data_IF_486005905632
#
_entry.id   IF_486005905632
#
_cell.length_a   1.000
_cell.length_b   1.000
_cell.length_c   1.000
_cell.angle_alpha   90.00
_cell.angle_beta   90.00
_cell.angle_gamma   90.00
#
_symmetry.space_group_name_H-M   'P 1'
#
loop_
_entity.id
_entity.type
_entity.pdbx_description
1 polymer ?
#
# COMPACT_ATOMS: atom_id res chain seq x y z
N UNK A 1 23.74 -3.78 26.27
CA UNK A 1 23.31 -3.50 24.87
C UNK A 1 23.49 -3.47 23.31
N UNK A 2 23.66 -2.58 23.30
CA UNK A 2 24.26 -2.96 21.35
C UNK A 2 25.18 -4.16 20.67
N UNK A 3 26.11 -3.73 21.89
CA UNK A 3 27.04 -4.53 21.77
C UNK A 3 26.85 -5.82 22.07
N UNK A 4 25.81 -6.53 23.26
CA UNK A 4 25.50 -6.96 23.80
C UNK A 4 24.80 -8.27 22.85
N UNK A 5 23.56 -7.53 21.89
CA UNK A 5 22.41 -7.72 21.29
C UNK A 5 23.91 -8.30 19.49
N UNK A 6 24.44 -7.19 19.09
CA UNK A 6 25.49 -8.11 18.45
C UNK A 6 26.33 -9.04 18.34
N UNK A 7 27.02 -9.51 20.06
CA UNK A 7 27.17 -10.99 19.76
C UNK A 7 26.65 -11.72 20.28
N UNK A 8 25.36 -12.01 20.54
CA UNK A 8 24.25 -12.52 20.28
C UNK A 8 23.71 -12.91 19.16
N UNK A 9 23.54 -12.03 18.25
CA UNK A 9 23.47 -12.14 16.70
C UNK A 9 24.46 -12.71 15.93
N UNK A 10 26.04 -12.22 16.62
CA UNK A 10 26.64 -13.41 15.56
C UNK A 10 26.69 -14.33 16.24
N UNK A 11 26.47 -15.05 17.82
CA UNK A 11 26.60 -16.45 18.15
C UNK A 11 25.19 -16.88 17.44
N UNK A 12 24.49 -16.37 17.05
CA UNK A 12 23.29 -17.27 16.10
C UNK A 12 23.98 -17.33 14.69
N UNK A 13 24.63 -16.24 14.13
CA UNK A 13 25.02 -16.70 12.70
C UNK A 13 26.25 -17.55 12.69
N UNK A 14 26.52 -17.93 13.88
CA UNK A 14 27.85 -19.27 13.71
C UNK A 14 27.15 -20.41 14.38
N UNK A 15 25.89 -20.54 14.04
CA UNK A 15 24.87 -21.74 14.60
C UNK A 15 24.61 -22.73 13.24
N UNK A 16 24.58 -23.39 13.57
CA UNK A 16 24.22 -24.92 12.15
C UNK A 16 22.61 -24.72 12.40
N UNK A 17 22.30 -24.16 13.41
CA UNK A 17 20.31 -24.17 13.50
C UNK A 17 20.02 -23.36 14.76
N UNK A 18 19.98 -21.65 14.42
CA UNK A 18 19.98 -21.06 15.27
C UNK A 18 18.30 -20.76 15.64
N UNK A 19 18.04 -21.87 17.07
CA UNK A 19 16.26 -21.80 17.87
C UNK A 19 16.46 -20.09 17.89
N UNK A 20 16.23 -19.48 18.32
CA UNK A 20 15.58 -18.00 18.88
C UNK A 20 14.41 -18.47 19.32
N UNK A 21 13.96 -18.06 20.73
CA UNK A 21 12.60 -18.34 21.37
C UNK A 21 12.21 -16.51 21.13
N UNK A 22 11.67 -16.81 20.27
CA UNK A 22 11.12 -15.26 19.36
C UNK A 22 10.57 -14.36 20.51
N UNK A 23 10.21 -13.43 20.80
CA UNK A 23 9.70 -12.34 21.60
C UNK A 23 8.11 -12.76 21.59
N UNK A 24 7.11 -12.74 22.77
CA UNK A 24 6.04 -12.69 22.78
C UNK A 24 5.32 -11.95 22.32
N UNK A 25 4.92 -11.54 20.84
CA UNK A 25 4.44 -10.60 20.35
C UNK A 25 2.80 -10.28 21.02
N UNK A 26 2.56 -8.71 21.48
CA UNK A 26 1.22 -8.72 22.12
C UNK A 26 0.21 -8.65 21.06
N UNK A 27 -1.21 -8.27 20.83
CA UNK A 27 -2.16 -8.54 20.67
C UNK A 27 -2.54 -6.72 19.59
N UNK A 28 -1.89 -6.20 20.28
CA UNK A 28 -1.79 -4.38 20.02
C UNK A 28 -0.60 -4.75 19.28
N UNK A 29 0.66 -5.01 19.41
CA UNK A 29 1.52 -5.24 18.20
C UNK A 29 1.00 -6.37 17.19
N UNK A 30 0.69 -7.19 17.24
CA UNK A 30 -0.43 -8.27 15.91
C UNK A 30 -0.67 -6.99 15.39
N UNK A 31 -2.18 -6.66 15.55
CA UNK A 31 -3.19 -5.24 15.18
C UNK A 31 -2.07 -4.56 14.24
N UNK A 32 -1.12 -3.85 15.06
CA UNK A 32 -0.45 -2.82 14.21
C UNK A 32 0.52 -3.59 13.45
N UNK A 33 0.90 -4.00 12.98
CA UNK A 33 2.01 -4.88 12.23
C UNK A 33 0.80 -5.35 11.14
N UNK A 34 -0.13 -5.92 10.73
CA UNK A 34 -1.20 -6.35 10.24
C UNK A 34 -1.89 -5.10 9.39
N UNK A 35 -2.28 -4.10 10.32
CA UNK A 35 -2.09 -2.28 9.67
C UNK A 35 -1.14 -1.85 8.73
N UNK A 36 0.39 -2.02 9.51
CA UNK A 36 0.81 -1.34 8.43
C UNK A 36 1.39 -2.12 7.53
N UNK A 37 1.43 -3.65 7.19
CA UNK A 37 1.71 -4.74 6.25
C UNK A 37 0.43 -4.08 5.07
N UNK A 38 -0.87 -4.47 5.79
CA UNK A 38 -2.31 -4.26 5.32
C UNK A 38 -1.86 -2.48 4.31
N UNK A 39 -1.39 -1.57 4.88
CA UNK A 39 -1.04 -0.27 3.78
C UNK A 39 -0.19 -0.15 2.97
N UNK A 40 0.77 -1.27 2.98
CA UNK A 40 1.49 -1.57 2.04
C UNK A 40 0.56 -1.61 0.42
N UNK A 41 -0.33 -2.35 0.19
CA UNK A 41 -1.19 -2.41 -0.58
C UNK A 41 -1.52 -1.96 -1.04
N UNK A 42 -2.06 -0.66 -0.32
CA UNK A 42 -2.66 0.70 -0.92
C UNK A 42 -1.92 1.74 -0.53
N UNK A 43 -0.40 1.73 -0.36
CA UNK A 43 0.41 2.70 -0.98
C UNK A 43 1.05 2.29 -2.17
N UNK A 44 0.79 1.31 -2.40
CA UNK A 44 1.57 0.56 -4.16
C UNK A 44 0.41 1.18 -4.84
N UNK A 45 -0.94 1.05 -4.74
CA UNK A 45 -2.15 1.30 -5.94
C UNK A 45 -2.01 3.36 -5.80
N UNK A 46 -1.97 3.71 -4.56
CA UNK A 46 -1.59 5.08 -4.37
C UNK A 46 -0.85 5.93 -5.53
N UNK A 47 0.46 5.26 -5.22
CA UNK A 47 1.84 5.96 -5.31
C UNK A 47 2.04 5.94 -7.25
N UNK A 48 1.14 4.56 -7.62
CA UNK A 48 0.70 4.17 -9.06
C UNK A 48 -0.01 5.37 -9.65
N UNK A 49 -1.36 5.43 -9.26
CA UNK A 49 -2.21 6.48 -9.54
C UNK A 49 -1.61 7.86 -9.55
N UNK A 50 -0.76 8.43 -8.80
CA UNK A 50 -0.15 9.62 -8.43
C UNK A 50 0.96 9.76 -9.83
N UNK A 51 1.78 8.73 -10.32
CA UNK A 51 2.43 9.01 -11.34
C UNK A 51 1.53 8.91 -12.79
N UNK A 52 0.40 8.12 -12.67
CA UNK A 52 -0.95 8.60 -13.76
C UNK A 52 -1.57 9.87 -13.48
N UNK A 53 -1.70 11.06 -12.27
CA UNK A 53 -1.78 12.27 -12.79
C UNK A 53 -0.91 13.03 -12.60
N UNK A 54 0.07 12.60 -12.63
CA UNK A 54 1.18 13.45 -13.60
C UNK A 54 1.54 13.14 -15.27
N UNK A 55 1.07 11.50 -15.26
CA UNK A 55 1.05 11.64 -17.23
C UNK A 55 -0.35 11.96 -17.46
N UNK A 56 -1.70 12.30 -16.60
CA UNK A 56 -3.05 12.99 -17.41
C UNK A 56 -2.60 14.30 -17.27
N UNK A 57 -1.21 15.11 -16.51
CA UNK A 57 -1.35 16.52 -16.63
C UNK A 57 -2.20 17.12 -15.66
N UNK A 58 -2.70 16.58 -14.43
CA UNK A 58 -3.01 16.97 -13.00
C UNK A 58 -2.14 17.47 -12.46
N UNK A 59 -2.42 18.48 -11.81
CA UNK A 59 -1.97 19.24 -11.14
C UNK A 59 -0.22 18.64 -10.87
N UNK A 60 -0.18 18.70 -11.74
CA UNK A 60 1.30 18.12 -12.31
C UNK A 60 2.54 17.98 -10.95
N UNK A 61 2.90 19.40 -10.43
CA UNK A 61 3.89 19.51 -9.47
C UNK A 61 3.56 18.93 -7.84
N UNK A 62 2.26 19.05 -7.42
CA UNK A 62 1.41 18.41 -6.18
C UNK A 62 1.33 16.74 -6.78
N UNK A 63 0.91 16.67 -7.80
CA UNK A 63 1.52 14.98 -7.90
C UNK A 63 2.39 14.34 -8.12
N UNK A 64 3.47 15.14 -8.24
CA UNK A 64 4.94 14.80 -8.36
C UNK A 64 5.11 14.68 -6.53
N UNK A 65 5.14 15.37 -5.74
CA UNK A 65 5.38 15.53 -3.95
C UNK A 65 4.51 14.39 -3.65
N UNK A 66 3.15 14.63 -4.15
CA UNK A 66 2.44 13.31 -3.37
C UNK A 66 3.00 12.01 -3.47
N UNK A 67 3.29 11.41 -4.80
CA UNK A 67 4.02 10.41 -5.00
C UNK A 67 5.17 9.97 -4.60
N UNK A 68 6.53 11.08 -4.29
CA UNK A 68 7.81 10.88 -3.29
C UNK A 68 7.11 11.16 -2.44
N UNK A 69 6.21 11.96 -1.43
CA UNK A 69 5.50 11.21 -0.25
C UNK A 69 5.05 9.91 -0.09
N UNK A 70 4.50 9.16 -1.03
CA UNK A 70 3.56 7.74 -0.78
C UNK A 70 5.09 7.09 -0.89
N UNK A 71 6.21 7.03 -2.06
CA UNK A 71 7.22 6.54 -2.04
C UNK A 71 7.89 6.24 -0.45
N UNK A 72 8.28 7.34 0.26
CA UNK A 72 8.76 7.38 1.48
C UNK A 72 8.13 6.91 2.73
N UNK A 73 6.89 7.07 2.49
CA UNK A 73 6.03 6.68 3.31
C UNK A 73 5.87 5.04 3.43
N UNK A 74 5.92 4.68 1.91
CA UNK A 74 6.43 3.03 1.85
C UNK A 74 7.78 2.87 2.49
N UNK A 75 8.57 3.11 2.02
CA UNK A 75 10.37 2.57 2.78
C UNK A 75 10.07 2.82 4.12
N UNK A 76 9.71 4.11 4.90
CA UNK A 76 9.35 4.39 5.76
C UNK A 76 9.02 3.03 6.69
N UNK A 77 7.53 2.80 6.22
CA UNK A 77 6.78 1.66 7.06
C UNK A 77 7.24 0.65 6.72
N UNK A 78 7.85 0.29 5.26
CA UNK A 78 8.80 -1.38 5.45
C UNK A 78 9.44 -2.09 5.60
N UNK A 79 10.22 -1.00 5.64
CA UNK A 79 11.55 -0.60 7.00
C UNK A 79 11.14 -0.94 7.88
N UNK A 80 9.98 -1.05 8.38
CA UNK A 80 9.62 -1.36 10.24
C UNK A 80 8.98 -2.96 10.19
N UNK A 81 8.52 -3.25 9.15
CA UNK A 81 8.38 -4.24 8.61
C UNK A 81 9.22 -5.53 8.61
N UNK A 82 10.41 -4.84 7.91
CA UNK A 82 11.29 -5.78 7.93
C UNK A 82 12.32 -5.73 8.76
N UNK A 83 12.50 -4.99 9.73
CA UNK A 83 13.49 -4.58 10.82
C UNK A 83 12.81 -4.05 12.30
N UNK A 84 11.40 -4.60 12.36
CA UNK A 84 10.73 -3.75 13.73
C UNK A 84 10.85 -2.69 13.46
N UNK A 85 10.18 -1.88 14.79
CA UNK A 85 10.51 -0.70 15.35
C UNK A 85 9.39 -0.65 16.99
N UNK A 86 10.34 -0.61 18.03
CA UNK A 86 9.60 -0.68 19.34
C UNK A 86 8.13 0.43 19.72
N UNK A 87 9.21 1.46 19.17
CA UNK A 87 8.85 2.91 19.12
C UNK A 87 7.53 3.46 18.54
N UNK A 88 7.23 1.88 17.43
CA UNK A 88 6.10 1.97 16.56
C UNK A 88 4.99 0.64 16.80
N UNK A 89 4.97 0.34 18.02
CA UNK A 89 5.12 -0.71 18.52
C UNK A 89 4.72 -1.99 17.37
N UNK A 90 5.51 -1.97 16.06
CA UNK A 90 6.10 -3.28 15.33
C UNK A 90 6.69 -3.84 15.77
N UNK A 91 6.48 -5.44 15.59
CA UNK A 91 7.78 -6.42 16.23
C UNK A 91 8.67 -6.95 14.92
N UNK A 92 10.14 -7.55 15.16
CA UNK A 92 10.72 -7.91 13.93
C UNK A 92 9.95 -8.85 13.09
N UNK A 93 10.27 -9.26 12.04
CA UNK A 93 9.43 -10.55 11.57
C UNK A 93 8.97 -12.13 12.30
N UNK A 94 8.09 -12.00 13.00
CA UNK A 94 7.93 -13.05 13.81
C UNK A 94 7.95 -14.71 13.18
N UNK A 95 7.77 -14.82 12.11
CA UNK A 95 8.36 -16.07 11.49
C UNK A 95 8.93 -16.02 10.26
N UNK A 96 9.62 -17.22 9.53
CA UNK A 96 10.24 -17.42 8.23
C UNK A 96 9.75 -16.87 7.23
N UNK A 97 8.53 -17.60 7.43
CA UNK A 97 7.30 -17.14 6.22
C UNK A 97 6.81 -15.86 6.12
N UNK A 98 6.89 -15.49 7.03
CA UNK A 98 6.62 -13.42 7.21
C UNK A 98 7.87 -12.85 6.62
N UNK A 99 9.60 -13.50 6.93
CA UNK A 99 10.51 -12.86 6.52
C UNK A 99 10.46 -13.32 5.15
N UNK A 100 10.56 -14.29 4.59
CA UNK A 100 10.79 -14.65 3.68
C UNK A 100 9.53 -13.72 2.26
N UNK A 101 8.62 -13.64 2.37
CA UNK A 101 7.44 -12.91 1.80
C UNK A 101 7.76 -11.25 2.28
N UNK A 102 8.34 -10.83 3.11
CA UNK A 102 8.59 -9.93 2.95
C UNK A 102 10.19 -9.54 2.12
N UNK A 103 10.99 -10.50 1.77
CA UNK A 103 12.21 -10.02 0.79
C UNK A 103 11.44 -10.34 -0.55
N UNK A 104 10.52 -11.32 -0.82
CA UNK A 104 9.71 -11.16 -2.11
C UNK A 104 9.03 -9.88 -2.52
N UNK A 105 8.76 -8.87 -1.33
CA UNK A 105 7.70 -7.74 -1.69
C UNK A 105 9.48 -6.71 -1.83
N UNK A 106 10.46 -6.94 -1.51
CA UNK A 106 11.26 -6.14 -1.34
C UNK A 106 12.24 -5.76 -2.66
N UNK A 107 11.98 -7.31 -3.44
CA UNK A 107 12.80 -7.06 -4.77
C UNK A 107 12.03 -6.35 -5.71
N UNK A 108 10.48 -6.63 -5.49
CA UNK A 108 9.35 -5.93 -6.44
C UNK A 108 9.53 -4.89 -5.97
N UNK A 109 9.61 -4.07 -4.68
CA UNK A 109 9.15 -2.72 -4.84
C UNK A 109 10.64 -2.23 -5.25
N UNK A 110 12.05 -2.62 -4.71
CA UNK A 110 13.25 -1.75 -5.49
C UNK A 110 13.05 -1.76 -7.31
N UNK A 111 12.78 -2.63 -7.71
CA UNK A 111 12.28 -2.55 -9.06
C UNK A 111 11.52 -1.33 -9.23
N UNK A 112 10.23 -1.66 -8.95
CA UNK A 112 8.61 -0.60 -8.71
C UNK A 112 9.49 0.47 -8.39
N UNK A 113 9.89 1.07 -7.81
CA UNK A 113 10.47 2.45 -7.09
C UNK A 113 11.46 2.76 -7.83
N UNK A 114 12.42 2.13 -8.66
CA UNK A 114 13.11 2.81 -9.77
C UNK A 114 12.13 3.21 -10.95
N UNK A 115 11.45 2.48 -11.72
CA UNK A 115 10.75 2.61 -12.91
C UNK A 115 9.82 4.02 -12.47
N UNK A 116 9.50 4.16 -11.19
CA UNK A 116 8.40 5.20 -11.03
C UNK A 116 9.24 6.76 -10.50
N UNK A 117 10.32 6.26 -10.19
CA UNK A 117 11.48 7.69 -9.53
C UNK A 117 12.25 8.01 -10.61
N UNK A 118 12.85 7.37 -11.87
CA UNK A 118 13.41 7.59 -12.79
C UNK A 118 12.59 8.48 -14.05
N UNK A 119 11.36 7.78 -13.97
CA UNK A 119 10.25 8.01 -15.12
C UNK A 119 8.93 9.17 -15.12
N UNK A 120 8.96 9.66 -14.21
CA UNK A 120 7.78 11.10 -13.12
C UNK A 120 8.41 12.33 -14.12
N UNK A 121 9.06 12.30 -14.67
CA UNK A 121 9.51 13.68 -15.81
C UNK A 121 8.93 13.01 -17.11
N UNK A 122 9.23 11.82 -17.84
CA UNK A 122 8.85 11.26 -18.52
C UNK A 122 7.56 10.48 -19.19
N UNK A 123 5.97 11.21 -18.34
CA UNK A 123 5.13 10.32 -18.39
C UNK A 123 4.81 10.30 -19.95
N UNK A 124 4.73 10.90 -20.34
CA UNK A 124 4.48 10.90 -22.24
C UNK A 124 4.87 9.50 -22.92
N UNK A 125 5.81 8.33 -22.16
CA UNK A 125 6.01 7.19 -23.17
C UNK A 125 4.68 5.91 -22.98
N UNK A 126 4.23 5.87 -23.64
CA UNK A 126 3.27 4.83 -23.66
C UNK A 126 4.08 3.33 -22.98
N UNK A 127 5.06 2.81 -23.21
CA UNK A 127 5.47 1.67 -22.52
C UNK A 127 5.89 1.66 -21.03
N UNK A 128 6.43 3.44 -20.64
CA UNK A 128 6.71 3.30 -18.99
C UNK A 128 5.09 3.15 -18.35
N UNK A 129 4.23 3.58 -18.98
CA UNK A 129 3.07 3.49 -18.61
C UNK A 129 2.06 2.33 -18.95
N UNK A 130 2.90 1.60 -19.44
CA UNK A 130 2.18 0.12 -19.51
C UNK A 130 3.23 -0.90 -18.51
N UNK A 131 4.04 -0.24 -18.43
CA UNK A 131 5.60 -1.04 -16.74
C UNK A 131 4.59 -0.99 -15.99
N UNK A 132 4.37 0.66 -15.75
CA UNK A 132 3.55 1.10 -14.22
C UNK A 132 2.40 0.08 -14.00
N UNK A 133 1.29 0.14 -15.18
CA UNK A 133 0.42 -1.23 -15.44
C UNK A 133 0.72 -2.33 -14.86
N UNK A 134 1.82 -2.64 -15.42
CA UNK A 134 2.29 -3.80 -15.47
C UNK A 134 2.69 -5.08 -13.78
N UNK A 135 3.91 -3.28 -13.38
CA UNK A 135 4.37 -3.94 -12.30
C UNK A 135 3.74 -3.98 -10.81
N UNK A 136 3.43 -2.99 -11.18
CA UNK A 136 1.62 -2.65 -9.76
C UNK A 136 1.15 -3.55 -9.48
N UNK A 137 0.57 -4.89 -9.83
CA UNK A 137 0.32 -6.27 -10.10
C UNK A 137 0.74 -6.97 -9.12
N UNK A 138 2.07 -7.60 -9.52
CA UNK A 138 2.90 -8.26 -8.44
C UNK A 138 3.25 -7.91 -7.38
N UNK A 139 3.54 -6.41 -7.17
CA UNK A 139 3.66 -5.93 -5.65
C UNK A 139 2.11 -5.67 -4.83
N UNK A 140 1.27 -5.44 -5.54
CA UNK A 140 -0.32 -5.53 -4.89
C UNK A 140 -0.13 -6.92 -4.27
N UNK A 141 0.33 -7.83 -5.09
CA UNK A 141 -0.05 -9.36 -4.95
C UNK A 141 0.66 -10.24 -3.82
N UNK A 142 2.03 -9.60 -4.13
CA UNK A 142 2.62 -9.84 -3.11
C UNK A 142 2.72 -9.39 -1.49
N UNK A 143 2.52 -7.81 -1.58
CA UNK A 143 2.04 -7.31 -0.42
C UNK A 143 0.72 -7.58 0.15
N UNK A 144 -0.13 -8.30 -0.70
CA UNK A 144 -1.23 -9.57 -0.22
C UNK A 144 -0.70 -10.97 0.82
N UNK A 145 -0.23 -11.28 0.02
CA UNK A 145 0.16 -12.58 0.96
C UNK A 145 0.95 -12.31 1.56
N UNK A 146 1.97 -11.23 1.76
CA UNK A 146 2.87 -10.51 2.87
C UNK A 146 1.72 -10.35 4.47
N UNK A 147 0.68 -9.84 4.17
CA UNK A 147 -0.85 -9.38 5.09
C UNK A 147 -1.42 -11.23 5.80
N UNK A 148 -1.64 -12.11 4.49
CA UNK A 148 -2.02 -13.25 5.48
C UNK A 148 -0.74 -14.07 5.86
N UNK A 149 0.51 -14.27 5.69
CA UNK A 149 1.74 -14.52 6.56
C UNK A 149 1.79 -13.91 7.50
N UNK A 150 1.50 -12.99 8.25
CA UNK A 150 1.15 -11.52 9.18
C UNK A 150 -0.07 -12.60 10.17
N UNK A 151 -1.46 -12.52 9.20
CA UNK A 151 -2.23 -13.16 9.96
C UNK A 151 -2.50 -14.73 10.44
N UNK A 152 -1.64 -15.43 9.55
CA UNK A 152 -1.21 -16.77 9.77
C UNK A 152 -0.63 -17.37 10.78
N UNK A 153 0.63 -16.02 11.07
CA UNK A 153 1.80 -16.34 12.26
C UNK A 153 0.88 -15.81 13.60
N UNK A 154 0.29 -14.74 13.96
CA UNK A 154 -0.63 -14.26 14.84
C UNK A 154 -1.60 -15.27 15.31
N UNK A 155 -2.22 -15.75 14.09
CA UNK A 155 -3.26 -17.45 14.44
C UNK A 155 -2.51 -18.32 15.53
N UNK A 156 -1.65 -18.55 14.69
CA UNK A 156 -0.64 -19.68 15.03
C UNK A 156 -0.26 -19.18 16.51
N UNK A 157 0.05 -17.99 17.23
CA UNK A 157 0.50 -17.56 18.41
C UNK A 157 -0.42 -17.63 19.32
N UNK A 158 -1.89 -17.99 19.13
CA UNK A 158 -2.87 -17.92 19.44
C UNK A 158 -3.28 -16.60 19.77
N UNK A 159 -2.88 -15.20 18.88
CA UNK A 159 -3.21 -13.91 19.31
C UNK A 159 -4.91 -13.37 18.68
N UNK A 160 -5.56 -13.25 18.91
CA UNK A 160 -6.85 -12.35 18.79
C UNK A 160 -6.38 -11.17 17.23
N UNK A 161 -6.36 -11.99 16.43
CA UNK A 161 -5.81 -11.14 15.03
C UNK A 161 -6.82 -10.24 14.87
N UNK A 162 -7.06 -9.09 13.69
CA UNK A 162 -7.65 -8.42 13.47
C UNK A 162 -8.88 -9.17 12.42
N UNK A 163 -10.36 -9.17 13.18
CA UNK A 163 -11.09 -10.04 12.89
C UNK A 163 -11.14 -9.83 11.36
N UNK A 164 -11.93 -10.75 10.29
CA UNK A 164 -12.18 -10.35 9.07
C UNK A 164 -12.49 -9.04 8.94
N UNK A 165 -13.63 -8.73 9.53
CA UNK A 165 -14.21 -6.98 9.90
C UNK A 165 -13.01 -5.73 8.75
N UNK A 166 -12.11 -5.79 9.76
CA UNK A 166 -11.19 -5.21 9.86
C UNK A 166 -9.96 -5.18 8.58
N UNK A 167 -9.82 -6.45 8.34
CA UNK A 167 -9.19 -6.46 6.71
C UNK A 167 -9.66 -6.17 5.93
N UNK A 168 -11.19 -6.50 5.70
CA UNK A 168 -12.08 -6.27 4.57
C UNK A 168 -12.48 -4.41 4.37
N UNK A 169 -12.18 -3.96 5.86
CA UNK A 169 -12.72 -2.19 5.97
C UNK A 169 -10.58 -2.04 5.29
N UNK A 170 -9.69 -2.66 5.78
CA UNK A 170 -8.49 -2.37 5.59
C UNK A 170 -8.43 -2.56 3.70
N UNK A 171 -8.79 -3.55 2.94
CA UNK A 171 -8.95 -3.76 1.52
C UNK A 171 -9.67 -2.45 0.79
N UNK A 172 -10.44 -1.64 1.63
CA UNK A 172 -11.73 -0.83 1.03
C UNK A 172 -10.49 0.39 0.72
N UNK A 173 -9.55 0.80 1.16
CA UNK A 173 -8.77 2.01 1.15
C UNK A 173 -7.50 1.41 -0.23
N UNK A 174 -7.53 0.35 -0.85
CA UNK A 174 -6.50 -0.02 -1.60
C UNK A 174 -7.69 -0.22 -2.68
N UNK A 175 -8.79 -0.84 -2.69
CA UNK A 175 -9.37 -0.38 -3.76
C UNK A 175 -9.69 0.61 -3.98
N UNK A 176 -9.95 2.12 -3.15
CA UNK A 176 -10.01 3.38 -3.84
C UNK A 176 -8.95 3.87 -4.55
N UNK A 177 -8.03 3.59 -3.99
CA UNK A 177 -6.62 4.04 -4.98
C UNK A 177 -6.66 3.35 -5.81
N UNK A 178 -6.89 1.62 -6.24
CA UNK A 178 -7.04 1.17 -7.33
C UNK A 178 -7.90 1.73 -8.85
N UNK A 179 -9.35 1.67 -8.05
CA UNK A 179 -10.15 2.28 -8.97
C UNK A 179 -9.66 3.64 -9.98
N UNK A 180 -8.96 4.35 -9.21
CA UNK A 180 -8.66 5.86 -9.79
C UNK A 180 -7.34 5.71 -10.41
N UNK A 181 -6.69 4.64 -10.25
CA UNK A 181 -5.72 4.45 -11.12
C UNK A 181 -6.00 3.29 -12.08
N UNK A 182 -6.80 2.65 -12.51
CA UNK A 182 -8.13 2.09 -13.08
C UNK A 182 -8.39 3.05 -14.28
N UNK A 183 -9.24 3.59 -14.16
CA UNK A 183 -9.64 4.39 -14.44
C UNK A 183 -8.87 5.64 -15.23
N UNK A 184 -7.63 5.98 -15.09
CA UNK A 184 -6.63 7.12 -15.39
C UNK A 184 -5.75 6.14 -16.42
N UNK A 185 -5.68 4.78 -16.17
CA UNK A 185 -5.22 3.54 -17.56
C UNK A 185 -5.90 3.69 -18.34
N UNK A 186 -7.04 3.49 -18.56
CA UNK A 186 -8.35 3.57 -19.49
C UNK A 186 -8.19 5.21 -20.18
N UNK A 187 -7.68 6.29 -19.70
CA UNK A 187 -7.86 7.30 -19.95
C UNK A 187 -6.75 7.40 -21.22
N UNK A 188 -5.29 6.84 -20.61
CA UNK A 188 -4.13 7.17 -21.20
C UNK A 188 -3.91 5.55 -22.49
N UNK A 189 -5.67 5.41 -22.43
CA UNK A 189 -5.16 4.09 -23.35
C UNK A 189 -4.71 2.89 -23.05
N UNK A 190 -4.52 2.29 -21.82
CA UNK A 190 -3.15 1.61 -21.59
C UNK A 190 -4.30 0.68 -21.26
N UNK A 191 -3.60 -0.61 -22.30
CA UNK A 191 -5.16 -1.68 -22.47
C UNK A 191 -5.95 -1.73 -21.74
N UNK A 192 -6.83 -0.45 -22.40
CA UNK A 192 -8.49 0.35 -22.15
C UNK A 192 -9.00 -1.02 -21.87
N UNK A 193 -9.13 -1.96 -22.72
CA UNK A 193 -10.52 -2.83 -22.84
C UNK A 193 -10.00 -4.04 -21.64
N UNK A 194 -9.02 -4.16 -21.76
CA UNK A 194 -8.77 -5.08 -20.10
C UNK A 194 -8.92 -4.80 -19.07
N UNK A 195 -8.38 -3.23 -18.72
CA UNK A 195 -8.65 -2.25 -17.67
C UNK A 195 -10.02 -1.74 -17.34
N UNK A 196 -10.99 -1.93 -18.43
CA UNK A 196 -12.21 -1.63 -18.13
C UNK A 196 -12.62 -2.51 -17.38
N UNK A 197 -12.39 -3.96 -17.52
CA UNK A 197 -12.79 -5.30 -17.03
C UNK A 197 -12.48 -4.74 -15.47
N UNK A 198 -11.20 -4.83 -15.31
CA UNK A 198 -10.68 -4.50 -14.37
C UNK A 198 -11.29 -3.65 -13.62
N UNK A 199 -10.97 -2.68 -13.55
CA UNK A 199 -12.05 -1.60 -13.34
C UNK A 199 -13.78 -1.95 -12.95
N UNK A 200 -14.05 -2.77 -13.34
CA UNK A 200 -15.61 -3.18 -13.00
C UNK A 200 -15.27 -4.70 -12.04
N UNK A 201 -14.15 -5.65 -11.72
CA UNK A 201 -14.11 -6.00 -10.86
C UNK A 201 -13.92 -5.57 -9.47
N UNK A 202 -13.15 -4.60 -10.07
CA UNK A 202 -12.51 -3.82 -8.40
C UNK A 202 -14.15 -2.87 -7.93
N UNK A 203 -14.96 -2.39 -8.54
CA UNK A 203 -16.15 -1.75 -8.33
C UNK A 203 -16.70 -2.58 -7.48
N UNK A 204 -17.44 -4.01 -8.26
CA UNK A 204 -17.79 -5.03 -7.39
C UNK A 204 -16.92 -5.27 -6.46
N UNK A 205 -15.97 -6.06 -6.41
CA UNK A 205 -15.27 -6.27 -4.93
C UNK A 205 -15.46 -4.95 -3.75
N UNK A 206 -15.07 -3.66 -4.42
CA UNK A 206 -15.69 -2.77 -3.30
C UNK A 206 -16.94 -2.60 -2.85
N UNK A 207 -18.00 -2.70 -4.09
CA UNK A 207 -18.95 -2.36 -3.44
C UNK A 207 -20.05 -3.70 -2.59
N UNK A 208 -19.62 -4.87 -2.97
CA UNK A 208 -19.80 -6.17 -2.19
C UNK A 208 -18.98 -6.13 -1.14
N UNK A 209 -18.23 -5.67 -0.64
CA UNK A 209 -17.10 -5.39 0.67
C UNK A 209 -17.78 -4.74 1.59
N UNK A 210 -18.44 -3.29 0.80
CA UNK A 210 -18.97 -2.29 1.09
C UNK A 210 -20.21 -2.69 1.83
N UNK A 211 -20.95 -2.81 1.56
CA UNK A 211 -22.05 -3.86 1.65
C UNK A 211 -22.35 -4.73 3.16
N UNK A 212 -21.39 -5.68 2.81
CA UNK A 212 -21.08 -6.99 3.70
C UNK A 212 -20.08 -6.48 4.88
N UNK A 213 -19.57 -5.21 4.87
CA UNK A 213 -19.27 -4.18 6.19
C UNK A 213 -20.37 -3.93 6.86
N UNK A 214 -21.73 -3.42 6.46
CA UNK A 214 -22.47 -2.52 6.56
C UNK A 214 -23.63 -3.66 7.54
N UNK A 215 -24.32 -4.31 6.50
CA UNK A 215 -24.97 -5.39 6.74
C UNK A 215 -24.81 -6.53 6.73
N UNK A 216 -23.68 -7.14 6.97
CA UNK A 216 -23.30 -8.34 7.13
C UNK A 216 -23.19 -9.17 5.81
N UNK A 217 -22.43 -10.33 5.84
CA UNK A 217 -22.16 -11.05 4.78
C UNK A 217 -21.52 -12.41 5.22
N UNK A 218 -22.43 -13.95 5.01
CA UNK A 218 -21.95 -15.33 5.40
C UNK A 218 -20.69 -15.34 4.48
N UNK A 219 -20.57 -15.14 3.03
CA UNK A 219 -19.69 -15.18 2.20
C UNK A 219 -18.82 -14.78 2.43
N UNK A 220 -18.31 -13.16 3.48
CA UNK A 220 -17.38 -12.94 3.75
C UNK A 220 -16.64 -12.96 5.26
N UNK A 221 -17.98 -13.96 5.48
CA UNK A 221 -17.58 -14.04 7.41
C UNK A 221 -17.61 -12.72 8.41
N UNK A 222 -18.70 -11.45 8.10
CA UNK A 222 -19.27 -10.41 8.29
C UNK A 222 -20.22 -10.31 9.17
N UNK A 223 -20.48 -10.11 10.19
CA UNK A 223 -21.68 -10.10 10.83
C UNK A 223 -22.43 -9.09 11.10
N UNK A 224 -22.03 -7.58 10.15
CA UNK A 224 -23.14 -6.49 10.03
C UNK A 224 -22.24 -5.50 11.24
N UNK A 225 -22.30 -4.20 11.10
CA UNK A 225 -22.10 -3.12 11.73
C UNK A 225 -22.93 -2.66 12.43
N UNK A 226 -23.21 -2.77 13.89
CA UNK A 226 -24.02 -2.49 14.64
C UNK A 226 -23.73 -0.96 15.49
N UNK A 227 -22.76 -1.08 15.40
CA UNK A 227 -22.14 0.05 16.37
C UNK A 227 -22.30 1.58 15.27
N UNK A 228 -23.13 2.40 16.22
CA UNK A 228 -23.89 3.78 15.61
C UNK A 228 -22.18 4.64 15.15
N UNK A 229 -21.26 4.68 15.63
CA UNK A 229 -19.76 5.62 15.61
C UNK A 229 -20.22 4.60 14.05
N UNK A 230 -19.45 3.89 14.06
CA UNK A 230 -18.80 3.26 13.09
C UNK A 230 -19.77 3.39 11.48
N UNK A 231 -21.00 2.94 11.79
CA UNK A 231 -22.04 3.33 10.93
C UNK A 231 -22.40 4.49 10.55
N UNK A 232 -21.86 5.59 11.35
CA UNK A 232 -21.91 6.97 11.04
C UNK A 232 -20.47 7.61 10.15
N UNK A 233 -19.63 6.85 10.50
CA UNK A 233 -18.08 7.36 9.86
C UNK A 233 -18.07 6.39 8.47
N UNK A 234 -18.97 5.44 8.16
CA UNK A 234 -19.05 4.47 6.75
C UNK A 234 -20.37 5.11 6.13
N UNK A 235 -21.29 6.00 6.71
CA UNK A 235 -21.87 7.18 5.95
C UNK A 235 -21.68 7.70 5.26
N UNK A 236 -20.33 8.40 5.66
CA UNK A 236 -19.82 9.55 4.98
C UNK A 236 -18.55 8.66 3.52
N UNK A 237 -18.36 7.62 4.02
CA UNK A 237 -17.84 6.74 3.12
C UNK A 237 -18.86 6.51 2.01
N UNK A 238 -19.68 5.71 2.47
CA UNK A 238 -20.74 5.69 1.83
C UNK A 238 -21.47 6.99 0.11
N UNK A 239 -21.25 7.90 1.23
CA UNK A 239 -21.37 9.29 0.44
C UNK A 239 -20.62 9.79 -0.53
N UNK A 240 -19.37 10.06 -0.15
CA UNK A 240 -18.04 10.31 -1.21
C UNK A 240 -17.78 8.81 -2.32
N UNK A 241 -18.26 7.66 -2.03
CA UNK A 241 -18.41 6.65 -2.86
C UNK A 241 -19.71 7.13 -3.94
N UNK A 242 -20.44 7.42 -3.17
CA UNK A 242 -21.76 7.82 -4.39
C UNK A 242 -21.84 8.65 -4.77
N UNK A 243 -20.68 9.47 -4.90
CA UNK A 243 -20.19 11.09 -6.19
C UNK A 243 -19.32 10.39 -7.32
N UNK A 244 -17.97 9.60 -6.71
CA UNK A 244 -17.13 8.74 -7.31
C UNK A 244 -17.70 7.42 -8.37
N UNK A 245 -18.37 6.61 -7.37
CA UNK A 245 -18.73 5.40 -8.31
C UNK A 245 -19.40 5.36 -9.82
N UNK A 246 -20.55 6.10 -9.52
CA UNK A 246 -20.92 6.68 -11.13
C UNK A 246 -20.27 7.07 -12.13
N UNK A 247 -19.07 7.60 -11.80
CA UNK A 247 -18.46 8.18 -12.91
C UNK A 247 -17.07 7.25 -12.94
N UNK A 248 -17.12 6.08 -12.04
CA UNK A 248 -16.21 4.88 -12.46
C UNK A 248 -17.07 4.15 -13.05
N UNK A 249 -18.21 3.70 -12.77
CA UNK A 249 -18.65 2.56 -13.84
C UNK A 249 -19.42 3.04 -14.74
N UNK A 250 -19.45 4.47 -15.52
CA UNK A 250 -19.16 4.84 -16.83
C UNK A 250 -18.63 4.85 -17.62
N UNK A 251 -17.22 4.59 -16.57
CA UNK A 251 -15.82 4.26 -17.14
C UNK A 251 -15.59 2.70 -17.65
N UNK A 252 -15.94 2.15 -16.61
CA UNK A 252 -16.12 0.35 -16.69
C UNK A 252 -16.96 0.05 -18.04
N UNK A 253 -17.81 0.88 -18.14
CA UNK A 253 -19.13 0.28 -19.07
C UNK A 253 -18.77 1.05 -20.52
N UNK A 254 -17.46 1.54 -20.69
CA UNK A 254 -17.17 2.14 -21.98
C UNK A 254 -17.47 3.21 -22.15
N UNK A 255 -17.75 4.10 -21.69
CA UNK A 255 -17.29 5.88 -21.81
C UNK A 255 -16.32 6.49 -21.69
N UNK A 256 -16.22 6.97 -22.98
CA UNK A 256 -14.49 7.59 -23.10
C UNK A 256 -14.38 8.65 -22.05
N UNK A 257 -12.94 8.46 -20.86
CA UNK A 257 -12.69 9.30 -19.80
C UNK A 257 -12.56 10.91 -20.66
N UNK A 258 -13.14 11.61 -19.70
CA UNK A 258 -13.20 13.10 -19.74
C UNK A 258 -12.10 13.64 -18.89
N UNK A 259 -11.59 14.89 -19.28
CA UNK A 259 -10.96 15.92 -18.32
C UNK A 259 -11.68 16.10 -16.76
N UNK A 260 -12.55 16.19 -16.93
CA UNK A 260 -13.77 16.88 -16.08
C UNK A 260 -14.21 15.88 -15.30
N UNK A 261 -14.03 14.53 -15.90
CA UNK A 261 -14.50 13.29 -14.96
C UNK A 261 -13.43 12.50 -14.08
N UNK A 262 -11.99 12.59 -14.88
CA UNK A 262 -10.88 12.27 -14.34
C UNK A 262 -10.27 13.57 -13.10
N UNK A 263 -10.82 14.82 -12.98
CA UNK A 263 -10.60 15.41 -12.23
C UNK A 263 -11.55 15.73 -11.06
N UNK A 264 -12.49 14.99 -11.20
CA UNK A 264 -13.44 15.03 -9.85
C UNK A 264 -13.67 13.44 -9.41
N UNK A 265 -12.56 12.44 -9.97
CA UNK A 265 -12.31 11.39 -9.58
C UNK A 265 -10.75 11.47 -9.00
N UNK A 266 -9.84 12.27 -9.27
CA UNK A 266 -8.73 12.99 -8.40
C UNK A 266 -8.63 13.97 -6.74
N UNK A 267 -9.81 14.74 -6.79
CA UNK A 267 -10.42 15.36 -5.99
C UNK A 267 -10.98 14.78 -5.06
N UNK A 268 -11.86 13.91 -5.22
CA UNK A 268 -12.89 12.77 -4.57
C UNK A 268 -12.21 12.02 -3.67
N UNK A 269 -11.41 11.11 -4.51
CA UNK A 269 -9.77 10.43 -4.30
C UNK A 269 -9.08 10.55 -2.58
N UNK A 270 -8.76 11.16 -2.73
CA UNK A 270 -7.98 11.70 -1.45
C UNK A 270 -8.56 11.59 0.26
N UNK A 271 -9.97 12.41 -0.02
CA UNK A 271 -10.95 12.56 0.94
C UNK A 271 -11.38 11.04 1.37
N UNK A 272 -12.18 10.26 0.30
CA UNK A 272 -12.50 8.85 0.49
C UNK A 272 -11.71 7.98 1.29
N UNK A 273 -9.89 8.17 1.07
CA UNK A 273 -8.91 7.46 1.88
C UNK A 273 -8.64 7.71 2.65
N UNK A 274 -8.78 9.28 3.43
CA UNK A 274 -8.87 9.62 4.47
C UNK A 274 -10.17 9.23 5.16
N UNK A 275 -11.13 9.33 4.92
CA UNK A 275 -12.57 8.89 5.61
C UNK A 275 -12.56 7.04 5.81
N UNK A 276 -11.65 6.28 4.85
CA UNK A 276 -11.85 5.24 4.85
C UNK A 276 -10.72 4.61 5.77
N UNK A 277 -9.65 5.44 6.01
CA UNK A 277 -8.83 5.62 6.96
C UNK A 277 -9.40 5.31 8.29
N UNK A 278 -9.89 6.11 8.56
CA UNK A 278 -10.47 6.50 10.00
C UNK A 278 -11.50 5.70 10.44
N UNK A 279 -12.35 4.85 8.80
CA UNK A 279 -12.95 4.14 9.45
C UNK A 279 -12.72 2.60 10.01
N UNK A 280 -11.40 2.37 8.93
CA UNK A 280 -10.16 0.93 9.82
C UNK A 280 -9.70 1.40 10.74
N UNK A 281 -9.65 2.39 11.56
CA UNK A 281 -9.06 2.37 13.05
C UNK A 281 -10.55 2.59 14.00
N UNK A 282 -11.74 2.98 13.59
CA UNK A 282 -13.31 2.68 14.59
C UNK A 282 -13.38 1.15 14.58
N UNK A 283 -13.31 0.44 13.37
CA UNK A 283 -13.25 -1.26 13.19
C UNK A 283 -12.45 -1.83 14.04
N UNK A 284 -10.84 -1.36 13.83
CA UNK A 284 -9.88 -1.76 14.71
C UNK A 284 -10.38 -1.84 16.29
N UNK A 285 -10.49 -0.28 16.52
CA UNK A 285 -10.93 0.06 18.05
C UNK A 285 -12.33 -1.01 18.85
N UNK A 286 -12.91 -1.29 17.92
CA UNK A 286 -14.65 -1.90 18.30
C UNK A 286 -15.86 -0.73 18.39
N UNK A 287 -15.43 0.13 18.33
CA UNK A 287 -16.63 1.07 18.26
C UNK A 287 -16.15 3.05 18.23
N UNK A 288 -16.71 3.69 18.99
CA UNK A 288 -16.11 5.27 19.12
C UNK A 288 -14.66 5.53 19.75
N UNK A 289 -13.70 5.91 19.23
CA UNK A 289 -12.85 6.85 19.37
C UNK A 289 -13.40 7.77 20.54
N UNK A 290 -12.58 7.79 21.68
CA UNK A 290 -12.73 9.68 22.32
C UNK A 290 -12.89 10.86 21.80
N UNK A 291 -13.14 11.49 20.69
CA UNK A 291 -12.36 12.31 19.92
C UNK A 291 -12.17 13.93 21.10
N UNK A 292 -11.01 13.79 21.52
CA UNK A 292 -10.78 15.40 22.49
C UNK A 292 -10.51 16.17 21.22
N UNK A 293 -11.22 16.93 20.26
CA UNK A 293 -11.81 17.93 19.61
C UNK A 293 -13.23 17.91 18.93
N UNK A 294 -13.65 19.37 18.72
CA UNK A 294 -14.63 19.74 18.55
C UNK A 294 -14.34 19.97 16.60
N UNK A 295 -15.51 19.37 16.20
CA UNK A 295 -15.35 19.69 14.63
C UNK A 295 -15.36 20.91 13.63
N UNK A 296 -13.98 21.25 13.02
CA UNK A 296 -14.41 22.59 12.32
C UNK A 296 -14.52 22.08 10.76
N UNK A 297 -15.23 22.76 10.28
CA UNK A 297 -15.51 22.73 8.56
C UNK A 297 -14.03 23.11 8.10
N UNK A 298 -13.96 22.45 7.20
CA UNK A 298 -12.36 22.69 6.57
C UNK A 298 -13.01 23.75 5.39
N UNK A 299 -12.16 25.03 5.55
CA UNK A 299 -12.04 26.04 4.52
C UNK A 299 -11.07 25.87 3.49
N UNK A 300 -10.83 26.24 2.20
CA UNK A 300 -9.49 25.59 1.49
C UNK A 300 -8.73 27.05 1.34
N UNK A 301 -7.45 26.47 1.70
CA UNK A 301 -6.56 27.93 2.09
C UNK A 301 -5.56 27.74 0.70
N UNK A 302 -5.06 28.79 0.23
CA UNK A 302 -4.58 29.43 -1.08
C UNK A 302 -3.17 28.71 -1.59
N UNK A 303 -3.05 29.02 -2.46
CA UNK A 303 -2.18 28.38 -3.45
C UNK A 303 -0.89 29.56 -3.22
N UNK A 304 0.21 28.97 -3.22
CA UNK A 304 1.61 29.58 -2.50
C UNK A 304 2.36 29.31 -3.81
N UNK A 305 2.92 30.26 -5.04
CA UNK A 305 3.97 30.30 -6.30
C UNK A 305 5.47 30.18 -5.74
N UNK A 306 6.15 29.40 -5.93
CA UNK A 306 7.73 29.84 -6.11
C UNK A 306 8.27 30.24 -7.03
N UNK A 307 9.30 31.35 -6.17
CA UNK A 307 10.42 32.06 -7.39
C UNK A 307 11.65 31.44 -8.11
N UNK A 308 12.00 32.04 -9.13
CA UNK A 308 13.24 30.59 -9.56
C UNK A 308 14.65 30.86 -8.95
N UNK A 309 15.28 29.64 -9.50
CA UNK A 309 16.99 29.60 -8.99
C UNK A 309 17.12 29.41 -10.08
N UNK A 310 18.74 29.42 -10.27
CA UNK A 310 19.31 29.43 -11.26
C UNK A 310 20.28 28.59 -11.55
N UNK A 311 20.21 27.92 -12.99
CA UNK A 311 21.33 26.48 -13.49
C UNK A 311 22.95 27.02 -13.26
N UNK A 312 23.50 26.32 -13.17
CA UNK A 312 24.89 26.24 -13.73
C UNK A 312 25.59 24.47 -14.30
N UNK A 313 26.51 24.74 -14.71
CA UNK A 313 26.80 22.92 -15.24
C UNK A 313 28.04 22.53 -14.63
N UNK A 314 28.58 20.93 -14.46
CA UNK A 314 29.59 20.50 -15.37
C UNK A 314 29.52 19.29 -15.65
N UNK A 315 29.62 18.37 -16.41
CA UNK A 315 29.69 17.09 -16.78
C UNK A 315 31.36 16.27 -16.70
N UNK A 316 31.04 15.32 -17.13
CA UNK A 316 31.81 13.77 -17.01
C UNK A 316 31.70 12.12 -16.95
N UNK A 317 32.14 11.60 -18.10
CA UNK A 317 31.92 10.80 -19.03
C UNK A 317 32.33 9.23 -18.34
N UNK A 318 31.89 8.03 -18.50
CA UNK A 318 32.16 6.58 -18.49
C UNK A 318 31.56 5.58 -18.63
N UNK A 319 31.86 4.62 -19.64
CA UNK A 319 30.91 3.50 -19.90
C UNK A 319 31.82 2.22 -20.33
N UNK A 320 31.61 1.30 -20.80
CA UNK A 320 30.65 0.22 -20.36
C UNK A 320 31.05 -1.34 -20.28
N UNK A 321 30.64 -1.95 -19.51
CA UNK A 321 30.03 -3.49 -19.37
C UNK A 321 31.50 -4.56 -19.36
N UNK A 322 31.09 -6.06 -19.57
CA UNK A 322 30.16 -6.80 -19.41
C UNK A 322 29.81 -7.84 -18.42
N UNK A 323 28.87 -8.90 -18.51
CA UNK A 323 28.40 -10.01 -17.68
C UNK A 323 28.94 -11.06 -17.71
N UNK A 324 28.82 -12.45 -16.74
CA UNK A 324 28.29 -13.24 -16.71
C UNK A 324 27.44 -13.69 -15.38
N UNK A 325 26.79 -14.69 -14.85
CA UNK A 325 26.50 -15.68 -15.71
C UNK A 325 25.30 -16.27 -14.63
N UNK A 326 24.56 -17.67 -15.14
CA UNK A 326 23.64 -18.43 -14.45
C UNK A 326 23.51 -19.30 -13.02
N UNK A 327 24.34 -19.16 -12.29
CA UNK A 327 24.66 -20.01 -11.60
C UNK A 327 24.29 -19.29 -10.21
N UNK A 328 24.38 -17.84 -10.32
CA UNK A 328 24.26 -17.06 -8.14
C UNK A 328 22.79 -17.55 -8.07
N UNK A 329 21.53 -17.72 -8.70
CA UNK A 329 20.26 -17.95 -8.15
C UNK A 329 20.57 -18.80 -7.22
N UNK A 330 20.91 -20.02 -6.88
CA UNK A 330 20.36 -21.07 -5.36
C UNK A 330 21.34 -21.00 -4.54
N UNK A 331 22.69 -20.15 -4.95
CA UNK A 331 23.58 -19.86 -3.39
C UNK A 331 23.15 -18.90 -2.61
N UNK A 332 22.30 -17.59 -3.77
CA UNK A 332 21.87 -16.58 -3.10
C UNK A 332 20.59 -16.62 -2.15
N UNK A 333 19.73 -17.50 -3.08
CA UNK A 333 18.46 -18.23 -2.26
C UNK A 333 19.15 -18.91 -0.93
N UNK A 334 20.18 -19.62 -0.79
CA UNK A 334 20.31 -20.00 0.90
C UNK A 334 21.28 -19.18 1.88
N UNK A 335 21.75 -17.89 0.92
CA UNK A 335 22.45 -16.93 2.03
C UNK A 335 21.51 -15.96 2.04
N UNK A 336 20.46 -15.72 1.42
CA UNK A 336 19.01 -14.85 1.83
C UNK A 336 18.36 -15.49 2.83
N UNK A 337 18.02 -16.91 2.88
CA UNK A 337 17.37 -17.43 4.34
C UNK A 337 18.20 -17.62 5.46
N UNK A 338 19.54 -17.75 5.41
CA UNK A 338 20.87 -17.78 6.04
C UNK A 338 20.58 -16.05 6.82
N UNK A 339 21.34 -15.15 6.29
CA UNK A 339 20.74 -14.02 6.56
C UNK A 339 19.33 -13.39 6.84
N UNK A 340 18.48 -14.13 6.57
CA UNK A 340 16.93 -13.98 6.95
C UNK A 340 16.47 -14.14 8.56
N UNK A 341 17.33 -15.06 8.81
CA UNK A 341 17.18 -16.17 9.90
C UNK A 341 17.79 -15.39 11.42
N UNK A 342 18.80 -14.55 10.80
CA UNK A 342 19.27 -14.11 11.71
C UNK A 342 18.81 -12.94 12.29
N UNK A 343 18.10 -12.24 10.81
CA UNK A 343 17.20 -10.96 11.05
C UNK A 343 15.81 -11.02 11.76
N UNK A 344 15.62 -12.06 12.75
CA UNK A 344 14.74 -12.62 13.14
C UNK A 344 15.45 -12.58 14.50
N UNK A 345 16.40 -12.18 15.16
CA UNK A 345 16.97 -11.94 16.06
C UNK A 345 17.43 -10.80 17.04
#
# INVERSE_FOLDING_TARGET
TLLTEMNVAVGLYASSSPTCTAASVTSTEWSTVINVAGRQRMLSQKMSKEFLLVAWNYEVATSKTNMAATIAEFDTAFGKLMYGSTSSSIPAPPTQGVADQLVVVKGLWTSFKVLLENNVNNTGNTTILAAVATDSVPLLTEANKAVTEYVNAATAAGASVPGTVVNVAGRQRMLSQRMSKEALLVALNVDATTTRATLQSTLDLFSTSHTGLLEGSTSLGLPGTTNACILQQMKTVTDLYGQMGPILSNISNGTTPTKAMLNQIASLNPTLLTEMNRAVTLYAAGGCIADHSPHSPVSPSPIVRPSPIDLNFTESSGAPRPRPGFIALALIALHVAWATQVLMC
#
